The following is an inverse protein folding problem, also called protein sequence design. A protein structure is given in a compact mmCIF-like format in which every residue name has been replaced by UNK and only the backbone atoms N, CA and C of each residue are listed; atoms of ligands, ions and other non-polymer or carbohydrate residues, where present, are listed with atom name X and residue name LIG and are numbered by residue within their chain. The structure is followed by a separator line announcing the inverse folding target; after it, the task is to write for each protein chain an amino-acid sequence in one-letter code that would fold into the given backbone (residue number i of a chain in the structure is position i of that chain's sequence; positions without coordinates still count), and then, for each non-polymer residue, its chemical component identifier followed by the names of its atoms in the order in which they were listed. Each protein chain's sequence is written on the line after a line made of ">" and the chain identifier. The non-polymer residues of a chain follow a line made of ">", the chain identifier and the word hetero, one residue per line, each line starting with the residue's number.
data_IF_097105418668
#
_entry.id   IF_097105418668
#
_cell.length_a   1.000
_cell.length_b   1.000
_cell.length_c   1.000
_cell.angle_alpha   90.00
_cell.angle_beta   90.00
_cell.angle_gamma   90.00
#
_symmetry.space_group_name_H-M   'P 1'
#
loop_
_entity.id
_entity.type
_entity.pdbx_description
1 polymer ?
#
# COMPACT_ATOMS: atom_id res chain seq x y z
N UNK A 1 -9.60 9.05 -29.68
CA UNK A 1 -10.52 7.71 -28.99
C UNK A 1 -10.07 6.95 -27.63
N UNK A 2 -10.19 7.33 -26.63
CA UNK A 2 -9.99 6.38 -25.28
C UNK A 2 -10.96 5.43 -25.71
N UNK A 3 -10.58 3.78 -26.35
CA UNK A 3 -11.44 2.90 -25.84
C UNK A 3 -11.67 2.82 -24.14
N UNK A 4 -12.99 3.29 -23.53
CA UNK A 4 -13.23 3.28 -21.88
C UNK A 4 -12.02 1.58 -21.37
N UNK A 5 -11.78 2.16 -19.93
CA UNK A 5 -11.17 1.29 -19.19
C UNK A 5 -11.85 0.11 -19.70
N UNK A 6 -11.56 -1.55 -19.96
CA UNK A 6 -11.67 -2.58 -20.07
C UNK A 6 -11.62 -2.99 -18.49
N UNK A 7 -12.09 -2.74 -17.74
CA UNK A 7 -11.95 -3.79 -16.81
C UNK A 7 -12.40 -5.51 -17.04
N UNK A 8 -11.41 -6.59 -16.87
CA UNK A 8 -11.73 -7.91 -17.29
C UNK A 8 -11.36 -8.57 -16.08
N UNK A 9 -11.62 -10.25 -15.94
CA UNK A 9 -11.78 -11.27 -15.29
C UNK A 9 -9.73 -11.19 -15.26
N UNK A 10 -9.09 -11.67 -13.68
CA UNK A 10 -8.04 -11.42 -13.82
C UNK A 10 -7.51 -12.66 -14.21
N UNK A 11 -6.28 -12.48 -14.98
CA UNK A 11 -5.52 -13.55 -15.73
C UNK A 11 -4.50 -14.02 -15.18
N UNK A 12 -3.85 -15.18 -15.09
CA UNK A 12 -2.19 -14.95 -14.82
C UNK A 12 -1.28 -13.85 -14.95
N UNK A 13 -0.50 -13.06 -14.12
CA UNK A 13 0.45 -12.37 -14.66
C UNK A 13 1.52 -12.98 -15.64
N UNK A 14 2.32 -12.16 -16.99
CA UNK A 14 3.09 -12.49 -17.49
C UNK A 14 3.67 -12.13 -17.26
N UNK A 15 5.34 -13.30 -16.88
CA UNK A 15 6.86 -12.52 -16.73
C UNK A 15 7.02 -11.41 -15.57
N UNK A 16 6.42 -11.58 -14.35
CA UNK A 16 5.53 -10.84 -13.03
C UNK A 16 7.50 -10.72 -12.03
N UNK A 17 7.43 -9.83 -11.90
CA UNK A 17 8.77 -8.83 -11.25
C UNK A 17 8.34 -8.62 -9.77
N UNK A 18 8.59 -9.27 -8.53
CA UNK A 18 7.95 -8.82 -7.15
C UNK A 18 8.45 -7.79 -6.25
N UNK A 19 7.94 -6.90 -5.46
CA UNK A 19 8.70 -6.57 -4.62
C UNK A 19 8.15 -6.52 -3.09
N UNK A 20 8.40 -6.35 -1.42
CA UNK A 20 8.04 -6.59 -0.82
C UNK A 20 6.69 -6.02 -0.42
N UNK A 21 6.21 -6.44 0.09
CA UNK A 21 4.54 -5.82 0.89
C UNK A 21 4.26 -5.19 2.29
N UNK A 22 5.18 -4.57 2.77
CA UNK A 22 5.45 -4.33 4.26
C UNK A 22 4.31 -3.04 4.56
N UNK A 23 4.10 -2.33 4.06
CA UNK A 23 3.17 -1.23 4.06
C UNK A 23 2.39 -0.71 3.44
N UNK A 24 1.17 -0.20 3.21
CA UNK A 24 -0.04 0.16 2.23
C UNK A 24 -0.34 1.34 2.74
N UNK A 25 -0.53 2.32 1.67
CA UNK A 25 -1.15 3.72 1.53
C UNK A 25 -2.36 4.05 0.87
N UNK A 26 -3.21 4.97 1.38
CA UNK A 26 -4.17 5.40 0.61
C UNK A 26 -3.90 7.13 0.62
N UNK A 27 -3.26 7.38 -0.78
CA UNK A 27 -3.01 8.64 -0.94
C UNK A 27 -4.20 9.53 -1.47
N UNK A 28 -4.19 10.68 -0.50
CA UNK A 28 -5.45 11.33 -0.81
C UNK A 28 -4.99 13.25 -1.35
N UNK A 29 -5.81 13.94 -1.68
CA UNK A 29 -5.98 15.39 -2.08
C UNK A 29 -5.71 16.37 -0.57
N UNK A 30 -5.10 17.21 -0.65
CA UNK A 30 -5.07 17.79 0.78
C UNK A 30 -6.93 18.10 1.24
N UNK A 31 -7.76 18.87 0.07
CA UNK A 31 -9.11 18.83 1.01
C UNK A 31 -9.65 17.28 1.61
N UNK A 32 -9.24 16.15 0.63
CA UNK A 32 -9.56 15.03 1.09
C UNK A 32 -9.45 14.84 2.54
N UNK A 33 -7.84 15.14 2.67
CA UNK A 33 -7.24 14.89 4.14
C UNK A 33 -7.65 16.12 4.82
N UNK A 34 -8.16 17.18 4.79
CA UNK A 34 -8.80 18.21 5.90
C UNK A 34 -10.04 17.55 6.35
N UNK A 35 -11.07 16.65 5.67
CA UNK A 35 -12.50 16.37 5.88
C UNK A 35 -12.20 15.34 6.63
N UNK A 36 -10.98 14.55 6.22
CA UNK A 36 -10.82 13.10 7.15
C UNK A 36 -10.57 13.68 8.71
N UNK A 37 -9.64 14.95 8.84
CA UNK A 37 -9.39 15.11 10.25
C UNK A 37 -10.43 15.68 10.62
N UNK A 38 -11.10 16.47 10.41
CA UNK A 38 -12.62 17.23 10.88
C UNK A 38 -13.51 15.98 11.05
N UNK A 39 -13.86 14.92 10.19
CA UNK A 39 -14.29 13.66 10.66
C UNK A 39 -13.91 13.03 11.36
N UNK A 40 -12.82 13.14 11.87
CA UNK A 40 -11.74 11.88 12.47
C UNK A 40 -12.02 10.50 12.40
N UNK A 41 -12.17 10.24 10.64
CA UNK A 41 -12.32 9.05 10.19
C UNK A 41 -11.93 9.32 8.49
N UNK A 42 -11.43 8.16 7.91
CA UNK A 42 -11.02 7.99 6.54
C UNK A 42 -12.65 7.84 5.87
N UNK A 43 -12.98 8.78 4.75
CA UNK A 43 -14.28 8.77 3.96
C UNK A 43 -14.26 7.50 2.86
N UNK A 44 -15.43 6.29 3.06
CA UNK A 44 -15.50 5.27 2.26
C UNK A 44 -16.02 5.33 1.30
N UNK A 45 -15.63 5.08 0.24
CA UNK A 45 -16.62 5.13 -1.45
C UNK A 45 -16.82 3.85 -1.64
N UNK A 46 -18.33 3.68 -2.25
CA UNK A 46 -18.64 2.50 -3.27
C UNK A 46 -17.80 2.19 -4.22
N UNK A 47 -17.71 0.77 -4.20
CA UNK A 47 -17.41 0.42 -5.67
C UNK A 47 -17.90 0.24 -6.65
N UNK A 48 -18.35 1.75 -7.55
CA UNK A 48 -18.79 1.75 -8.98
C UNK A 48 -18.35 1.06 -10.34
N UNK A 49 -16.83 1.34 -10.29
CA UNK A 49 -15.84 1.21 -11.60
C UNK A 49 -15.47 -0.58 -11.63
N UNK A 50 -15.88 -1.47 -11.37
CA UNK A 50 -16.52 -2.88 -11.61
C UNK A 50 -16.98 -3.64 -12.40
N UNK A 51 -16.61 -4.73 -12.97
CA UNK A 51 -17.84 -5.41 -13.84
C UNK A 51 -18.53 -6.75 -12.70
N UNK A 52 -18.44 -6.33 -11.38
CA UNK A 52 -19.33 -7.24 -10.23
C UNK A 52 -19.73 -5.77 -9.65
N UNK A 53 -21.19 -5.37 -9.24
CA UNK A 53 -21.81 -4.67 -8.04
C UNK A 53 -20.98 -4.90 -6.67
N UNK A 54 -20.30 -4.76 -6.41
CA UNK A 54 -20.13 -4.81 -4.81
C UNK A 54 -21.06 -3.71 -3.97
N UNK A 55 -22.11 -4.57 -3.10
CA UNK A 55 -23.30 -3.19 -2.15
C UNK A 55 -22.05 -3.09 -0.69
N UNK A 56 -20.74 -2.87 -1.07
CA UNK A 56 -20.17 -2.47 0.49
C UNK A 56 -19.55 -1.21 -0.18
N UNK A 57 -19.05 -0.71 1.07
CA UNK A 57 -18.21 0.62 1.26
C UNK A 57 -16.73 0.12 1.68
N UNK A 58 -15.64 0.52 0.48
CA UNK A 58 -14.36 0.23 1.03
C UNK A 58 -13.35 1.59 0.62
N UNK A 59 -12.45 1.25 1.80
CA UNK A 59 -11.21 2.75 0.97
C UNK A 59 -9.94 1.61 0.36
N UNK A 60 -9.64 2.57 -0.67
CA UNK A 60 -8.94 1.74 -1.53
C UNK A 60 -7.31 2.58 -0.94
N UNK A 61 -6.41 1.79 -1.31
CA UNK A 61 -5.39 1.40 -0.76
C UNK A 61 -4.15 0.78 -2.17
N UNK A 62 -2.97 1.10 -1.61
CA UNK A 62 -1.90 0.53 -3.05
C UNK A 62 -0.95 0.65 -2.09
N UNK A 63 0.29 -0.49 -2.21
CA UNK A 63 1.94 -0.44 -1.64
C UNK A 63 2.26 0.85 -2.00
N UNK A 64 2.78 0.89 -0.43
CA UNK A 64 3.42 2.40 0.00
C UNK A 64 4.36 2.58 -0.98
N UNK A 65 4.84 3.81 -1.68
CA UNK A 65 5.85 4.37 -2.50
C UNK A 65 6.37 5.46 -1.61
N UNK A 66 7.64 6.22 -2.05
CA UNK A 66 8.38 7.04 -1.71
C UNK A 66 7.70 8.38 -1.40
N UNK A 67 8.02 8.77 -0.56
CA UNK A 67 7.47 10.92 -0.51
C UNK A 67 7.90 11.64 -0.90
N UNK A 68 8.92 11.16 -1.70
CA UNK A 68 10.42 12.10 -2.50
C UNK A 68 9.34 12.15 -4.04
N UNK A 69 8.76 10.96 -4.67
CA UNK A 69 8.60 10.88 -6.06
C UNK A 69 7.34 11.34 -5.95
N UNK A 70 7.21 11.91 -7.23
CA UNK A 70 5.58 12.10 -7.60
C UNK A 70 4.62 11.95 -7.54
N UNK A 71 3.67 11.95 -6.65
CA UNK A 71 2.51 11.73 -6.28
C UNK A 71 1.44 11.85 -6.84
N UNK A 72 0.81 10.94 -7.88
CA UNK A 72 -0.09 11.45 -9.00
C UNK A 72 -1.50 11.35 -8.22
N UNK A 73 -1.78 11.15 -6.81
CA UNK A 73 -3.05 10.48 -5.95
C UNK A 73 -2.95 11.77 -5.15
N UNK A 74 -2.57 12.28 -4.70
CA UNK A 74 -2.65 13.81 -4.05
C UNK A 74 -1.49 13.75 -3.18
N UNK A 75 -1.63 14.55 -1.75
CA UNK A 75 -0.89 15.64 -1.14
C UNK A 75 -0.06 14.38 0.05
N UNK A 76 -1.70 13.81 0.73
CA UNK A 76 -1.55 13.14 2.26
C UNK A 76 -1.46 11.64 2.03
N UNK A 77 -0.61 10.66 2.31
CA UNK A 77 -0.49 9.46 2.36
C UNK A 77 -1.28 8.81 4.18
N UNK A 78 -2.12 8.11 3.97
CA UNK A 78 -2.43 7.64 5.21
C UNK A 78 -2.17 5.95 4.96
N UNK A 79 -0.54 5.89 5.47
CA UNK A 79 -0.15 4.45 5.75
C UNK A 79 -0.07 3.79 7.18
N UNK A 80 0.01 2.32 6.90
CA UNK A 80 -0.41 1.84 7.63
C UNK A 80 0.18 0.18 7.05
N UNK A 81 1.24 -0.50 8.18
CA UNK A 81 1.57 -1.99 8.05
C UNK A 81 0.59 -2.80 7.13
N UNK A 82 1.31 -3.67 6.58
CA UNK A 82 -0.14 -4.43 5.45
C UNK A 82 -0.67 -5.83 6.69
N UNK A 83 0.36 -6.64 7.49
CA UNK A 83 0.12 -7.71 8.31
C UNK A 83 -1.21 -6.66 9.79
N UNK A 84 -0.76 -5.71 9.87
CA UNK A 84 -1.58 -5.07 10.94
C UNK A 84 -3.29 -5.42 10.08
N UNK A 85 -2.92 -4.57 8.86
CA UNK A 85 -4.35 -4.46 7.98
C UNK A 85 -5.12 -5.84 8.14
N UNK A 86 -4.13 -6.84 7.68
CA UNK A 86 -4.59 -8.05 7.13
C UNK A 86 -5.17 -8.77 8.41
N UNK A 87 -4.38 -8.78 9.45
CA UNK A 87 -4.73 -9.26 10.97
C UNK A 87 -6.50 -8.50 11.64
N UNK A 88 -6.40 -7.12 11.56
CA UNK A 88 -7.88 -6.39 11.66
C UNK A 88 -8.73 -6.70 10.59
N UNK A 89 -8.65 -6.07 9.61
CA UNK A 89 -9.86 -6.24 8.46
C UNK A 89 -9.82 -7.71 7.93
N UNK A 90 -9.45 -8.30 8.13
CA UNK A 90 -9.86 -9.71 7.34
C UNK A 90 -9.13 -10.67 6.94
N UNK A 91 -9.39 -12.11 7.26
CA UNK A 91 -8.11 -12.98 6.52
C UNK A 91 -8.26 -13.18 4.72
N UNK A 92 -9.69 -12.46 4.20
CA UNK A 92 -10.07 -13.04 3.07
C UNK A 92 -9.41 -12.22 1.82
N UNK A 93 -8.83 -12.54 1.01
CA UNK A 93 -8.99 -11.81 -0.13
C UNK A 93 -9.56 -12.15 -1.68
N UNK A 94 -9.99 -11.23 -2.09
CA UNK A 94 -10.83 -11.56 -3.50
C UNK A 94 -10.37 -11.05 -4.87
N UNK A 95 -10.08 -11.63 -5.72
CA UNK A 95 -10.53 -10.68 -7.15
C UNK A 95 -11.32 -9.74 -7.58
N UNK A 96 -11.53 -8.61 -7.83
CA UNK A 96 -12.25 -7.68 -7.91
C UNK A 96 -12.01 -7.65 -9.68
N UNK A 97 -10.92 -7.39 -10.24
CA UNK A 97 -10.90 -7.33 -11.45
C UNK A 97 -9.44 -6.74 -11.83
N UNK A 98 -9.10 -7.11 -13.37
CA UNK A 98 -7.77 -6.75 -13.78
C UNK A 98 -7.77 -5.91 -15.07
N UNK A 99 -6.99 -4.61 -15.36
CA UNK A 99 -6.89 -3.98 -16.17
C UNK A 99 -5.11 -3.84 -16.87
N UNK A 100 -5.32 -4.27 -18.11
CA UNK A 100 -4.07 -4.13 -19.12
C UNK A 100 -3.75 -2.80 -20.01
N UNK A 101 -2.75 -2.48 -19.92
CA UNK A 101 -3.06 -0.92 -20.65
C UNK A 101 -1.58 -1.33 -21.53
N UNK A 102 -0.87 -0.42 -22.40
CA UNK A 102 0.20 -0.27 -23.41
C UNK A 102 1.47 0.29 -21.92
N UNK A 103 0.95 1.18 -21.13
CA UNK A 103 2.43 1.45 -20.55
C UNK A 103 2.32 0.35 -19.16
N UNK A 104 1.18 0.01 -18.61
CA UNK A 104 1.06 -0.73 -17.41
C UNK A 104 -0.07 -1.70 -17.09
N UNK A 105 -0.22 -2.21 -16.36
CA UNK A 105 -1.73 -2.89 -15.63
C UNK A 105 -1.70 -2.96 -14.49
N UNK A 106 -2.93 -3.29 -14.20
CA UNK A 106 -3.25 -3.39 -12.72
C UNK A 106 -4.18 -4.27 -12.08
N UNK A 107 -3.65 -4.81 -11.10
CA UNK A 107 -5.09 -5.80 -10.63
C UNK A 107 -5.38 -4.84 -9.35
N UNK A 108 -7.15 -5.07 -8.91
CA UNK A 108 -7.87 -5.15 -8.10
C UNK A 108 -8.05 -6.39 -7.11
N UNK A 109 -7.74 -6.23 -5.93
CA UNK A 109 -8.21 -7.35 -4.97
C UNK A 109 -9.22 -6.52 -4.06
N UNK A 110 -10.04 -7.26 -3.35
CA UNK A 110 -11.04 -7.10 -2.02
C UNK A 110 -10.46 -7.33 -1.11
N UNK A 111 -10.09 -6.87 0.41
CA UNK A 111 -9.83 -7.62 1.55
C UNK A 111 -10.95 -7.46 2.43
N UNK A 112 -11.16 -8.50 3.22
CA UNK A 112 -12.79 -8.38 3.33
C UNK A 112 -12.50 -9.38 4.97
N UNK A 113 -13.27 -8.89 5.81
CA UNK A 113 -13.99 -10.04 7.18
C UNK A 113 -14.81 -11.16 6.52
N UNK A 114 -16.11 -11.07 5.87
CA UNK A 114 -16.90 -11.47 5.03
C UNK A 114 -16.06 -12.49 4.08
N UNK A 115 -16.99 -14.07 3.82
CA UNK A 115 -17.26 -14.89 3.26
C UNK A 115 -17.55 -14.49 1.82
N UNK A 116 -16.75 -14.06 0.75
CA UNK A 116 -17.70 -14.13 -0.64
C UNK A 116 -17.28 -15.53 -1.59
N UNK A 117 -16.49 -16.62 -0.93
CA UNK A 117 -16.56 -17.90 -1.88
C UNK A 117 -18.33 -18.15 -2.85
N UNK A 118 -18.01 -18.95 -4.24
CA UNK A 118 -18.76 -18.83 -4.73
C UNK A 118 -18.93 -17.23 -6.13
N UNK A 119 -18.72 -16.36 -5.08
CA UNK A 119 -18.99 -14.94 -6.09
C UNK A 119 -17.78 -14.22 -6.75
N UNK A 120 -16.78 -14.22 -5.77
CA UNK A 120 -15.40 -14.34 -6.35
C UNK A 120 -14.62 -15.35 -6.14
N UNK A 121 -13.53 -15.33 -7.21
CA UNK A 121 -12.36 -15.64 -7.02
C UNK A 121 -11.37 -15.46 -6.10
N UNK A 122 -10.97 -16.41 -5.15
CA UNK A 122 -10.08 -16.12 -3.56
C UNK A 122 -8.67 -15.87 -4.90
N UNK A 123 -8.03 -14.80 -3.91
CA UNK A 123 -6.89 -15.43 -4.33
C UNK A 123 -5.94 -15.77 -3.47
N UNK A 124 -4.97 -16.69 -4.34
CA UNK A 124 -4.13 -17.60 -3.66
C UNK A 124 -2.64 -17.08 -3.36
N UNK A 125 -2.94 -17.08 -2.41
CA UNK A 125 -1.31 -16.55 -1.90
C UNK A 125 0.08 -17.45 -1.75
N UNK A 126 -0.37 -18.67 -2.54
CA UNK A 126 0.98 -19.85 -2.37
C UNK A 126 1.16 -19.67 -3.84
N UNK A 127 0.38 -19.63 -5.04
CA UNK A 127 0.36 -19.99 -6.56
C UNK A 127 1.83 -18.56 -6.82
N UNK A 128 2.42 -19.41 -8.18
CA UNK A 128 3.24 -18.81 -8.70
C UNK A 128 2.02 -17.69 -9.48
N UNK A 129 2.80 -16.47 -10.10
CA UNK A 129 1.88 -15.53 -10.87
C UNK A 129 1.21 -15.62 -10.19
N UNK A 130 0.93 -15.24 -8.84
CA UNK A 130 -0.38 -14.49 -7.80
C UNK A 130 -0.19 -12.82 -8.57
N UNK A 131 -0.73 -12.04 -8.23
CA UNK A 131 -0.56 -10.95 -7.96
C UNK A 131 0.21 -9.95 -6.59
N UNK A 132 -0.24 -11.06 -5.59
CA UNK A 132 0.22 -10.92 -4.30
C UNK A 132 0.10 -12.34 -3.84
N UNK A 133 1.71 -12.71 -3.42
CA UNK A 133 1.99 -14.02 -3.06
C UNK A 133 2.22 -13.70 -1.15
N UNK A 134 2.47 -14.74 -0.41
CA UNK A 134 2.88 -15.01 0.52
C UNK A 134 4.10 -15.89 0.77
N UNK A 135 5.40 -15.16 1.17
CA UNK A 135 6.49 -15.70 0.95
C UNK A 135 7.34 -15.44 2.77
N UNK A 136 8.10 -16.62 3.25
CA UNK A 136 8.83 -16.33 4.05
C UNK A 136 9.91 -15.02 3.69
N UNK A 137 9.51 -13.96 4.63
CA UNK A 137 9.47 -13.40 5.97
C UNK A 137 7.79 -12.88 5.93
N UNK A 138 7.47 -12.12 4.72
CA UNK A 138 6.03 -11.74 4.67
C UNK A 138 5.50 -11.84 3.46
N UNK A 139 4.97 -10.73 3.20
CA UNK A 139 3.85 -10.52 1.67
C UNK A 139 4.97 -10.03 0.60
N UNK A 140 4.79 -10.62 -0.63
CA UNK A 140 5.13 -10.05 -1.80
C UNK A 140 4.12 -9.75 -2.92
N UNK A 141 4.58 -8.90 -3.69
CA UNK A 141 3.52 -7.97 -4.61
C UNK A 141 4.28 -8.06 -6.07
N UNK A 142 3.26 -7.75 -7.44
CA UNK A 142 3.93 -7.94 -8.45
C UNK A 142 3.89 -6.43 -8.67
N UNK A 143 5.22 -5.74 -8.50
CA UNK A 143 5.39 -4.39 -9.09
C UNK A 143 5.95 -4.42 -10.55
N UNK A 144 5.85 -5.57 -11.49
CA UNK A 144 5.94 -5.30 -12.73
C UNK A 144 5.93 -6.33 -13.60
N UNK A 145 5.29 -6.32 -14.84
CA UNK A 145 4.86 -7.53 -15.54
C UNK A 145 4.75 -7.03 -16.82
N UNK A 146 4.58 -8.64 -18.11
CA UNK A 146 4.16 -8.18 -19.43
C UNK A 146 2.92 -7.38 -19.14
N UNK A 147 2.53 -6.20 -20.29
CA UNK A 147 2.07 -5.50 -20.39
C UNK A 147 1.31 -5.45 -21.79
N UNK A 148 0.55 -4.70 -22.46
CA UNK A 148 0.22 -5.17 -23.93
C UNK A 148 1.84 -5.18 -25.21
N UNK A 149 2.57 -4.29 -24.67
CA UNK A 149 3.40 -4.16 -25.62
C UNK A 149 4.97 -4.59 -25.56
N UNK A 150 4.76 -4.60 -23.82
CA UNK A 150 6.52 -4.69 -23.07
C UNK A 150 6.25 -5.04 -21.58
N UNK A 151 7.43 -5.61 -20.76
CA UNK A 151 7.67 -5.40 -19.70
C UNK A 151 7.39 -4.18 -19.15
N UNK A 152 6.13 -3.53 -18.07
CA UNK A 152 6.10 -2.72 -17.74
C UNK A 152 5.58 -2.54 -16.22
N UNK A 153 5.61 -1.48 -15.46
CA UNK A 153 4.81 -1.19 -13.86
C UNK A 153 3.54 -1.97 -13.83
N UNK A 154 3.45 -2.78 -13.00
CA UNK A 154 2.03 -3.43 -12.39
C UNK A 154 1.55 -2.28 -11.38
N UNK A 155 0.31 -2.33 -11.05
CA UNK A 155 -0.34 -1.86 -10.14
C UNK A 155 -0.96 -2.11 -9.13
N UNK A 156 -1.06 -2.89 -7.92
CA UNK A 156 -1.66 -3.62 -7.27
C UNK A 156 -2.77 -2.28 -6.53
N UNK A 157 -4.01 -2.36 -6.47
CA UNK A 157 -4.84 -1.64 -6.08
C UNK A 157 -5.57 -2.72 -4.71
N UNK A 158 -5.56 -2.32 -3.35
CA UNK A 158 -6.53 -3.18 -2.42
C UNK A 158 -7.70 -2.46 -1.94
N UNK A 159 -8.92 -3.02 -2.01
CA UNK A 159 -10.43 -2.52 -1.90
C UNK A 159 -10.24 -3.05 -0.24
N UNK A 160 -10.41 -2.14 0.67
CA UNK A 160 -10.41 -2.39 2.12
C UNK A 160 -12.06 -2.59 2.53
N UNK A 161 -12.59 -3.34 3.17
CA UNK A 161 -14.11 -3.63 3.34
C UNK A 161 -14.49 -3.18 4.36
N UNK A 162 -15.20 -1.81 4.52
CA UNK A 162 -15.06 -1.06 5.96
C UNK A 162 -16.46 -0.72 6.20
N UNK A 163 -16.63 -0.71 7.21
CA UNK A 163 -17.51 0.14 8.10
C UNK A 163 -17.10 1.12 8.59
N UNK A 164 -17.75 2.43 9.50
CA UNK A 164 -17.09 3.28 10.06
C UNK A 164 -16.03 3.28 11.63
N UNK A 165 -16.59 2.18 12.10
CA UNK A 165 -15.63 1.87 13.22
C UNK A 165 -14.45 1.25 12.44
N UNK A 166 -14.27 0.80 11.41
CA UNK A 166 -12.80 0.36 10.95
C UNK A 166 -12.40 1.37 10.38
N UNK A 167 -13.16 2.16 9.46
CA UNK A 167 -12.92 3.72 9.44
C UNK A 167 -11.97 4.47 9.92
N UNK A 168 -12.70 4.83 11.23
CA UNK A 168 -11.71 5.45 12.04
C UNK A 168 -10.62 4.62 12.53
N UNK A 169 -10.78 3.32 12.72
CA UNK A 169 -9.59 3.07 13.10
C UNK A 169 -8.40 2.82 12.58
N UNK A 170 -8.71 2.75 11.21
CA UNK A 170 -7.64 3.13 9.78
C UNK A 170 -6.69 4.32 9.99
N UNK A 171 -7.57 5.20 10.31
CA UNK A 171 -7.18 6.81 10.57
C UNK A 171 -6.71 6.82 11.87
N UNK A 172 -7.11 6.52 12.52
CA UNK A 172 -6.16 6.52 14.14
C UNK A 172 -5.00 5.61 13.74
N UNK A 173 -4.45 4.39 13.19
CA UNK A 173 -3.30 3.82 12.74
C UNK A 173 -2.90 3.99 11.91
N UNK A 174 -3.25 4.85 10.84
CA UNK A 174 -2.14 5.43 9.84
C UNK A 174 -1.21 6.15 10.64
N UNK A 175 -0.19 6.19 9.78
CA UNK A 175 0.58 7.59 9.73
C UNK A 175 0.23 8.36 8.97
N UNK A 176 -0.02 9.68 8.90
CA UNK A 176 0.19 10.56 8.36
C UNK A 176 1.47 10.54 7.23
N UNK A 177 1.85 10.86 6.45
CA UNK A 177 2.85 11.53 5.26
C UNK A 177 2.83 12.49 3.81
N UNK A 178 3.31 13.49 4.33
CA UNK A 178 3.43 14.29 3.51
C UNK A 178 4.35 13.99 2.28
N UNK A 179 3.42 13.51 0.91
CA UNK A 179 3.86 13.25 -0.48
C UNK A 179 4.32 14.50 -1.52
N UNK A 180 5.62 14.81 -1.96
CA UNK A 180 5.87 15.42 -3.40
C UNK A 180 4.61 15.26 -4.35
N UNK A 181 3.72 16.39 -4.75
CA UNK A 181 2.64 16.72 -5.55
C UNK A 181 3.02 17.80 -6.25
N UNK A 182 4.53 18.69 -6.46
CA UNK A 182 4.76 19.63 -6.95
C UNK A 182 4.61 19.71 -8.79
N UNK A 183 4.78 18.57 -9.50
CA UNK A 183 4.89 18.50 -10.22
C UNK A 183 2.93 18.36 -11.43
N UNK A 184 2.30 18.45 -10.52
CA UNK A 184 0.66 18.26 -10.93
C UNK A 184 0.60 19.30 -11.83
N UNK A 185 0.56 20.32 -12.32
CA UNK A 185 0.29 21.27 -13.28
C UNK A 185 1.34 21.42 -14.54
N UNK A 186 2.04 20.28 -14.47
CA UNK A 186 3.14 20.24 -15.24
C UNK A 186 2.79 20.51 -16.88
N UNK A 187 2.60 21.49 -17.33
CA UNK A 187 2.63 21.71 -18.97
C UNK A 187 3.30 21.07 -20.24
N UNK A 188 2.17 20.30 -20.78
CA UNK A 188 3.06 19.76 -22.27
C UNK A 188 3.34 20.60 -23.20
N UNK A 189 5.09 19.76 -23.02
CA UNK A 189 5.97 21.20 -23.81
C UNK A 189 5.42 21.09 -25.24
N UNK A 190 5.09 20.27 -26.06
CA UNK A 190 4.45 20.76 -27.55
C UNK A 190 3.09 21.21 -27.39
N UNK A 191 2.25 22.06 -26.49
CA UNK A 191 1.28 22.38 -27.19
C UNK A 191 1.20 23.91 -28.01
N UNK A 192 2.01 23.91 -29.12
CA UNK A 192 1.93 25.39 -30.06
C UNK A 192 0.80 24.97 -31.27
N UNK A 193 -0.29 24.07 -30.97
CA UNK A 193 -0.58 23.80 -32.06
C UNK A 193 -2.61 23.71 -31.70
N UNK A 194 -2.82 23.78 -30.19
CA UNK A 194 -4.02 23.59 -29.88
C UNK A 194 -3.95 25.12 -28.38
N UNK A 195 -4.35 26.72 -28.45
CA UNK A 195 -4.51 27.26 -28.41
C UNK A 195 -4.29 27.77 -26.42
N UNK A 196 -4.50 28.98 -26.12
CA UNK A 196 -4.06 29.29 -25.25
C UNK A 196 -4.08 29.06 -23.55
N UNK A 197 -5.53 27.96 -23.62
CA UNK A 197 -5.29 27.00 -22.97
C UNK A 197 -5.17 25.53 -22.34
N UNK A 198 -3.71 26.11 -22.52
CA UNK A 198 -2.52 24.77 -21.80
C UNK A 198 -3.27 23.53 -21.34
N UNK A 199 -3.47 23.01 -21.81
CA UNK A 199 -3.91 21.68 -21.13
C UNK A 199 -2.63 21.11 -20.25
N UNK A 200 -3.26 21.22 -19.25
CA UNK A 200 -2.38 20.04 -18.39
C UNK A 200 -2.24 18.64 -18.63
N UNK A 201 -0.86 17.71 -18.09
CA UNK A 201 -0.69 16.93 -18.42
C UNK A 201 -1.82 16.03 -17.29
N UNK A 202 -2.68 15.55 -17.88
CA UNK A 202 -4.14 14.86 -17.23
C UNK A 202 -3.49 13.40 -16.43
N UNK A 203 -2.06 13.23 -16.81
CA UNK A 203 -1.68 11.91 -15.71
C UNK A 203 -1.28 12.60 -14.60
N UNK A 204 -0.66 13.83 -14.27
CA UNK A 204 0.00 14.19 -12.80
C UNK A 204 -0.80 14.81 -12.00
N UNK A 205 -2.07 14.91 -11.94
CA UNK A 205 -3.33 14.46 -10.71
C UNK A 205 -4.61 13.94 -11.55
N UNK A 206 -4.48 12.99 -10.59
CA UNK A 206 -6.22 12.03 -10.87
C UNK A 206 -7.08 12.80 -10.79
N UNK A 207 -7.28 13.45 -9.74
CA UNK A 207 -8.34 14.30 -9.14
C UNK A 207 -8.80 15.78 -9.73
N UNK A 208 -8.12 16.49 -10.13
CA UNK A 208 -8.26 17.79 -10.59
C UNK A 208 -7.69 17.62 -12.06
N UNK A 209 -6.53 17.70 -12.67
CA UNK A 209 -5.89 16.92 -13.56
C UNK A 209 -6.98 16.28 -14.92
N UNK A 210 -7.05 14.70 -14.23
CA UNK A 210 -7.56 13.50 -15.06
C UNK A 210 -8.77 13.47 -15.09
N UNK A 211 -9.40 13.88 -13.79
CA UNK A 211 -10.93 13.27 -13.60
C UNK A 211 -12.16 14.43 -13.95
N UNK A 212 -11.34 15.94 -13.47
CA UNK A 212 -12.16 16.93 -13.72
C UNK A 212 -11.61 18.03 -14.93
N UNK A 213 -10.74 17.70 -15.06
CA UNK A 213 -9.95 18.65 -16.53
C UNK A 213 -9.53 19.90 -15.72
N UNK A 214 -8.92 20.41 -14.84
CA UNK A 214 -9.00 21.07 -14.19
C UNK A 214 -7.49 21.42 -13.44
N UNK A 215 -7.29 22.76 -13.31
CA UNK A 215 -5.76 23.01 -12.81
C UNK A 215 -6.25 22.15 -11.27
N UNK A 216 -4.78 21.75 -10.32
CA UNK A 216 -4.66 21.26 -8.91
C UNK A 216 -4.44 22.46 -8.38
N UNK A 217 -5.33 22.77 -7.48
CA UNK A 217 -4.94 23.68 -6.02
C UNK A 217 -3.91 23.35 -5.54
N UNK A 218 -3.38 21.95 -5.30
CA UNK A 218 -2.53 21.78 -4.04
C UNK A 218 -1.94 21.27 -5.12
N UNK A 219 -0.88 21.69 -5.64
CA UNK A 219 0.72 21.84 -6.56
C UNK A 219 2.08 21.81 -5.22
N UNK A 220 2.04 21.15 -4.69
CA UNK A 220 3.11 21.13 -3.21
C UNK A 220 3.86 19.96 -3.33
N UNK A 221 5.26 21.02 -3.00
CA UNK A 221 6.26 19.96 -2.45
C UNK A 221 6.55 19.42 -1.35
N UNK A 222 7.16 18.38 -0.71
CA UNK A 222 6.92 18.04 0.58
C UNK A 222 6.84 18.43 1.64
N UNK A 223 7.62 19.87 1.60
CA UNK A 223 8.13 20.38 3.02
C UNK A 223 6.66 21.44 3.03
N UNK A 224 6.20 22.46 1.73
CA UNK A 224 4.99 22.94 1.55
C UNK A 224 3.44 21.93 2.22
N UNK A 225 3.66 20.90 1.78
CA UNK A 225 2.62 19.72 2.45
C UNK A 225 3.07 19.62 4.05
N UNK A 226 4.27 19.16 3.96
CA UNK A 226 4.29 19.11 5.84
C UNK A 226 3.52 19.94 6.79
N UNK A 227 3.99 21.84 6.24
CA UNK A 227 3.65 22.59 6.94
C UNK A 227 2.14 22.85 6.84
N UNK A 228 1.00 22.60 6.07
CA UNK A 228 -0.18 22.37 6.00
C UNK A 228 -0.56 21.33 6.31
N UNK A 229 -0.52 20.43 6.82
CA UNK A 229 -0.43 19.33 7.40
C UNK A 229 -0.49 19.63 8.79
N UNK A 230 0.73 20.49 9.45
CA UNK A 230 0.76 21.02 10.91
C UNK A 230 -0.32 22.10 11.03
N UNK A 231 -0.37 22.81 10.52
CA UNK A 231 -1.28 23.80 10.69
C UNK A 231 -2.93 23.52 10.49
N UNK A 232 -3.37 22.16 9.71
CA UNK A 232 -4.55 21.53 10.43
C UNK A 232 -4.89 20.81 11.40
N UNK A 233 -3.89 20.29 12.19
CA UNK A 233 -3.63 19.94 13.39
C UNK A 233 -3.36 21.15 14.74
N UNK A 234 -3.15 21.59 13.94
CA UNK A 234 -2.85 22.66 14.88
C UNK A 234 -4.00 23.42 15.77
N UNK A 235 -5.18 23.74 14.59
CA UNK A 235 -5.98 24.59 14.69
C UNK A 235 -6.82 23.40 15.13
N UNK A 236 -7.40 22.44 14.89
CA UNK A 236 -7.72 21.49 15.59
C UNK A 236 -7.96 20.95 16.97
N UNK A 237 -6.64 21.37 17.39
CA UNK A 237 -6.55 21.49 18.45
C UNK A 237 -7.04 22.83 19.79
N UNK A 238 -6.27 24.16 18.73
CA UNK A 238 -7.36 24.92 19.32
C UNK A 238 -8.83 24.72 19.35
N UNK A 239 -9.52 24.43 18.60
CA UNK A 239 -11.09 24.26 18.43
C UNK A 239 -11.34 23.63 19.75
N UNK A 240 -10.72 21.98 20.17
CA UNK A 240 -10.78 21.77 21.10
C UNK A 240 -10.72 21.65 22.36
N UNK A 241 -9.71 22.40 22.30
CA UNK A 241 -9.26 23.26 23.98
C UNK A 241 -10.67 23.86 24.10
N UNK A 242 -10.90 24.93 23.12
CA UNK A 242 -11.97 25.91 23.38
C UNK A 242 -13.10 25.64 23.40
N UNK A 243 -13.44 24.63 22.72
CA UNK A 243 -15.04 23.62 23.17
C UNK A 243 -15.02 23.07 24.25
N UNK A 244 -14.24 22.40 24.68
CA UNK A 244 -14.03 21.67 26.53
C UNK A 244 -14.18 22.90 27.51
N UNK A 245 -13.31 24.38 27.08
CA UNK A 245 -14.02 25.28 27.82
C UNK A 245 -15.28 25.90 28.26
N UNK A 246 -15.96 25.71 27.18
CA UNK A 246 -17.09 25.75 26.88
C UNK A 246 -18.48 25.28 27.37
N UNK A 247 -17.56 23.67 27.26
CA UNK A 247 -18.72 22.79 27.97
C UNK A 247 -18.75 22.91 29.36
N UNK A 248 -17.87 23.03 29.97
CA UNK A 248 -17.41 23.02 31.48
C UNK A 248 -17.95 24.57 32.26
N UNK A 249 -18.53 25.43 31.01
CA UNK A 249 -19.79 26.53 31.81
C UNK A 249 -21.38 26.53 32.13
N UNK A 250 -21.86 24.58 31.57
CA UNK A 250 -22.91 24.58 31.57
C UNK A 250 -22.79 23.74 33.00
N UNK A 251 -22.77 24.07 33.97
CA UNK A 251 -23.05 23.43 35.37
C UNK A 251 -24.62 22.74 35.29
N UNK A 252 -24.66 21.49 34.72
CA UNK A 252 -25.57 20.83 34.53
C UNK A 252 -26.02 20.57 36.20
N UNK A 253 -26.88 21.39 37.28
CA UNK A 253 -27.20 20.86 38.53
C UNK A 253 -28.13 19.32 38.33
N UNK A 254 -27.21 18.33 38.81
CA UNK A 254 -28.03 16.92 38.98
C UNK A 254 -27.47 16.87 40.11
N UNK A 255 -28.89 16.42 40.76
CA UNK A 255 -28.96 15.62 42.39
C UNK A 255 -27.86 14.57 42.94
N UNK A 256 -27.18 14.52 43.61
CA UNK A 256 -26.19 14.33 44.13
C UNK A 256 -27.28 12.41 44.82
N UNK A 257 -26.86 11.36 44.39
CA UNK A 257 -27.24 10.46 45.08
C UNK A 257 -25.96 9.51 45.45
N UNK A 258 -25.79 9.78 46.31
CA UNK A 258 -24.55 9.36 47.63
C UNK A 258 -24.95 7.67 47.16
N UNK A 259 -24.06 6.69 47.15
CA UNK A 259 -23.42 5.47 47.52
C UNK A 259 -22.39 5.10 47.52
N UNK A 260 -21.34 4.83 48.75
CA UNK A 260 -20.61 4.83 48.83
C UNK A 260 -20.09 2.99 48.11
N UNK A 261 -18.88 3.19 47.80
CA UNK A 261 -18.16 1.66 47.98
C UNK A 261 -16.90 2.21 48.15
N UNK A 262 -15.74 1.86 48.91
CA UNK A 262 -14.83 2.02 49.06
C UNK A 262 -13.67 0.46 48.33
N UNK A 263 -13.15 0.46 47.93
CA UNK A 263 -11.72 -0.61 48.07
C UNK A 263 -11.86 -0.93 46.11
N UNK A 264 -10.31 0.23 45.61
CA UNK A 264 -9.46 -0.45 44.58
C UNK A 264 -8.37 0.90 44.65
N UNK A 265 -7.45 0.00 45.11
CA UNK A 265 -5.71 0.77 45.07
C UNK A 265 -5.07 0.22 43.53
N UNK A 266 -5.36 1.60 42.93
CA UNK A 266 -4.16 0.90 42.12
C UNK A 266 -3.03 1.97 41.75
N UNK A 267 -2.01 1.60 41.80
CA UNK A 267 -0.22 2.13 41.67
C UNK A 267 -0.06 2.28 40.14
N UNK A 268 -0.21 3.83 39.82
CA UNK A 268 0.56 3.83 38.48
C UNK A 268 2.04 4.85 38.63
N UNK A 269 2.77 3.29 38.61
CA UNK A 269 4.43 3.69 37.97
C UNK A 269 4.44 5.03 37.14
N UNK A 270 4.81 5.88 36.99
CA UNK A 270 5.29 6.69 35.97
C UNK A 270 6.99 6.76 35.31
N UNK A 271 7.36 6.43 34.37
CA UNK A 271 8.35 6.87 34.20
C UNK A 271 8.61 7.58 32.52
N UNK A 272 8.80 8.49 32.41
CA UNK A 272 9.36 9.68 31.32
C UNK A 272 10.47 9.41 30.97
N UNK A 273 10.90 10.06 29.77
CA UNK A 273 12.10 10.17 29.37
C UNK A 273 13.14 9.66 28.40
N UNK A 274 14.09 9.87 27.83
CA UNK A 274 13.97 11.45 26.52
C UNK A 274 15.16 11.27 25.79
N UNK A 275 14.57 11.74 24.21
CA UNK A 275 15.66 12.06 23.31
C UNK A 275 16.59 11.76 22.62
N UNK A 276 16.81 12.22 21.30
CA UNK A 276 17.87 12.42 20.09
C UNK A 276 18.64 11.45 19.42
N UNK A 277 19.17 11.24 18.54
CA UNK A 277 19.33 12.46 17.65
C UNK A 277 20.06 12.23 16.26
N UNK A 278 20.20 12.80 15.13
CA UNK A 278 21.03 12.93 14.01
C UNK A 278 21.26 12.55 12.43
N UNK A 279 20.94 12.67 11.99
CA UNK A 279 21.52 12.41 10.58
C UNK A 279 22.41 11.59 10.08
N UNK A 280 21.40 11.38 8.81
CA UNK A 280 22.99 11.23 7.50
C UNK A 280 22.44 11.19 6.03
N UNK A 281 22.69 12.04 5.72
CA UNK A 281 22.48 12.35 4.10
C UNK A 281 22.39 11.11 3.24
N UNK A 282 22.40 10.83 2.25
CA UNK A 282 22.40 9.96 1.14
C UNK A 282 21.76 10.17 -0.26
N UNK A 283 22.33 11.37 -1.18
CA UNK A 283 21.84 12.10 -2.62
C UNK A 283 22.10 10.44 -3.44
N UNK A 284 21.12 9.50 -4.07
CA UNK A 284 21.56 8.85 -4.94
C UNK A 284 20.79 9.37 -6.32
N UNK A 285 21.64 9.92 -7.23
CA UNK A 285 21.47 9.88 -8.54
C UNK A 285 20.97 8.00 -9.44
N UNK A 286 19.79 8.19 -10.31
CA UNK A 286 19.49 7.56 -11.02
C UNK A 286 20.62 7.07 -11.61
N UNK A 287 21.55 5.72 -11.84
CA UNK A 287 21.95 5.13 -12.74
C UNK A 287 22.00 3.55 -12.77
N UNK A 288 21.44 3.05 -14.09
CA UNK A 288 21.25 2.12 -14.61
C UNK A 288 22.43 1.07 -14.75
N UNK A 289 22.64 -0.08 -13.37
CA UNK A 289 22.92 -1.71 -14.12
C UNK A 289 23.24 -2.45 -13.25
N UNK A 290 22.97 -3.21 -13.69
CA UNK A 290 22.61 -5.02 -13.18
C UNK A 290 23.87 -5.11 -11.38
N UNK A 291 23.44 -6.24 -10.81
CA UNK A 291 23.57 -7.28 -10.18
C UNK A 291 22.88 -7.69 -8.73
N UNK A 292 22.65 -8.37 -8.80
CA UNK A 292 22.83 -9.27 -7.96
C UNK A 292 21.49 -10.64 -8.38
N UNK A 293 21.68 -11.35 -8.82
CA UNK A 293 20.73 -12.99 -8.96
C UNK A 293 21.61 -14.15 -8.46
N UNK A 294 22.45 -13.25 -7.34
CA UNK A 294 23.49 -14.84 -6.89
C UNK A 294 22.49 -15.40 -5.76
N UNK A 295 21.70 -15.52 -4.82
CA UNK A 295 21.23 -16.05 -3.91
C UNK A 295 20.31 -16.94 -4.43
N UNK A 296 19.39 -16.71 -5.16
CA UNK A 296 18.46 -17.93 -5.68
C UNK A 296 19.32 -19.14 -6.71
N UNK A 297 20.82 -19.06 -6.66
CA UNK A 297 20.93 -19.71 -7.82
C UNK A 297 21.51 -20.87 -7.11
N UNK A 298 21.93 -19.98 -5.34
CA UNK A 298 23.10 -21.12 -4.89
C UNK A 298 21.91 -22.41 -4.02
N UNK A 299 20.76 -21.75 -3.95
CA UNK A 299 19.58 -22.69 -3.16
C UNK A 299 19.18 -23.66 -4.68
N UNK A 300 19.04 -23.23 -5.78
CA UNK A 300 18.91 -24.27 -6.96
C UNK A 300 19.71 -25.50 -7.12
N UNK A 301 21.30 -24.65 -7.15
CA UNK A 301 22.44 -25.85 -7.53
C UNK A 301 22.36 -26.75 -6.10
N UNK A 302 22.08 -26.16 -4.62
CA UNK A 302 21.88 -27.35 -3.38
C UNK A 302 21.12 -28.18 -3.83
N UNK A 303 19.87 -27.94 -4.24
CA UNK A 303 18.86 -28.81 -4.56
C UNK A 303 18.99 -29.74 -5.56
N UNK A 304 19.62 -29.40 -6.76
CA UNK A 304 20.14 -29.98 -7.95
C UNK A 304 21.11 -31.01 -7.36
N UNK A 305 22.30 -31.02 -6.62
CA UNK A 305 23.50 -31.45 -6.34
C UNK A 305 22.89 -32.69 -5.26
N UNK A 306 21.31 -32.40 -4.44
CA UNK A 306 21.09 -33.37 -3.65
C UNK A 306 19.96 -34.06 -4.43
N UNK A 307 19.49 -33.87 -5.01
CA UNK A 307 18.69 -34.86 -6.33
C UNK A 307 19.76 -35.59 -7.26
N UNK A 308 20.80 -35.01 -7.18
CA UNK A 308 21.51 -36.30 -8.23
C UNK A 308 21.76 -37.17 -7.17
N UNK A 309 22.47 -36.42 -5.71
CA UNK A 309 22.89 -37.54 -5.26
C UNK A 309 22.16 -38.80 -4.97
N UNK A 310 20.83 -38.23 -4.78
CA UNK A 310 20.04 -39.36 -4.09
C UNK A 310 19.53 -40.69 -5.43
N UNK A 311 19.79 -39.93 -6.55
CA UNK A 311 19.05 -40.89 -7.68
C UNK A 311 20.17 -41.60 -8.12
N UNK A 312 21.47 -41.27 -7.69
CA UNK A 312 22.60 -42.30 -8.41
C UNK A 312 23.31 -43.17 -7.26
N UNK A 313 22.30 -43.51 -6.27
CA UNK A 313 22.89 -44.02 -5.47
C UNK A 313 23.25 -45.73 -5.07
N UNK A 314 22.92 -46.51 -6.06
CA UNK A 314 23.15 -47.96 -6.57
C UNK A 314 25.30 -47.45 -7.29
N UNK A 315 24.86 -47.04 -7.80
CA UNK A 315 25.75 -46.32 -8.98
C UNK A 315 27.68 -46.26 -8.11
N UNK A 316 27.45 -45.37 -7.16
CA UNK A 316 28.08 -45.05 -6.19
C UNK A 316 29.08 -45.92 -5.11
N UNK A 317 28.30 -46.74 -4.92
CA UNK A 317 28.75 -47.32 -3.93
C UNK A 317 29.68 -49.00 -4.89
N UNK A 318 29.28 -48.84 -6.18
CA UNK A 318 29.73 -50.24 -6.70
C UNK A 318 31.60 -49.36 -6.97
N UNK A 319 31.11 -48.17 -7.41
CA UNK A 319 33.07 -47.11 -7.84
C UNK A 319 33.96 -47.38 -7.19
N UNK A 320 32.98 -47.13 -5.74
CA UNK A 320 33.95 -47.38 -4.00
C UNK A 320 34.41 -48.57 -4.15
N UNK A 321 33.57 -49.84 -4.22
CA UNK A 321 33.85 -51.32 -4.19
C UNK A 321 34.81 -51.75 -5.04
N UNK A 322 35.08 -50.82 -6.30
CA UNK A 322 35.69 -51.36 -7.07
C UNK A 322 37.07 -50.72 -7.05
N UNK A 323 37.98 -49.74 -6.46
CA UNK A 323 38.83 -48.84 -5.57
C UNK A 323 39.46 -50.19 -4.67
N UNK A 324 38.36 -50.16 -3.75
CA UNK A 324 38.84 -51.13 -2.71
C UNK A 324 39.89 -52.08 -2.94
N UNK A 325 39.36 -53.16 -4.01
CA UNK A 325 39.84 -54.09 -4.74
C UNK A 325 41.13 -54.28 -5.13
N UNK A 326 41.43 -52.73 -5.84
CA UNK A 326 42.42 -52.56 -6.88
C UNK A 326 43.63 -52.03 -5.65
N UNK A 327 43.37 -51.61 -4.53
CA UNK A 327 43.98 -51.07 -4.09
C UNK A 327 44.68 -51.90 -2.86
N UNK A 328 44.36 -53.05 -2.16
CA UNK A 328 44.16 -54.34 -1.70
C UNK A 328 45.32 -55.48 -2.70
N UNK A 329 46.05 -55.11 -3.68
CA UNK A 329 46.85 -55.74 -4.53
C UNK A 329 48.07 -54.73 -5.19
N UNK A 330 48.35 -53.68 -4.56
CA UNK A 330 49.75 -53.15 -4.99
C UNK A 330 50.04 -53.04 -3.37
#
# INVERSE_FOLDING_TARGET
>A
MDSGTVFQAVKPLVNPTYAYLDEISRCVHFDDFQEAVQKGMLVPQRVTNGRTKLRCQVLWFAPSRSSSDHNFFGNVSFTVRWETVQQKLGPNLYFIDQAVFNSRSCTRVLLTKKNYDGRFRKVDLNVLHSPLQKCRPGFIYVSHCMNKVRNGPHVLEIAIEVNDADARWLYLNCRQVANNHSEANTRVRNARTYGPESKVQGNKCLKFNAAQNLVCPYQWTVAECEEKIDAVFQSTRSATEIGLRKSVSREINIPIFRNHDPNSSFDLKSSDDLNSSDYLNSSYELNSSYDRSSSCYLIFLSIFFLFLFISNFPVFMFFFLFIYFFLDRI
#
